data_IF_580141372122
#
_entry.id   IF_580141372122
#
_cell.length_a   1.000
_cell.length_b   1.000
_cell.length_c   1.000
_cell.angle_alpha   90.00
_cell.angle_beta   90.00
_cell.angle_gamma   90.00
#
_symmetry.space_group_name_H-M   'P 1'
#
loop_
_entity.id
_entity.type
_entity.pdbx_description
1 polymer ?
#
# COMPACT_ATOMS: atom_id res chain seq x y z
N UNK A 1 7.67 -18.93 2.59
CA UNK A 1 7.75 -17.70 1.79
C UNK A 1 7.70 -17.09 2.86
N UNK A 2 8.12 -15.55 3.39
CA UNK A 2 7.67 -14.85 4.32
C UNK A 2 7.03 -13.38 3.71
N UNK A 3 6.16 -12.61 3.74
CA UNK A 3 5.38 -11.95 3.40
C UNK A 3 6.33 -10.40 3.96
N UNK A 4 6.78 -9.66 3.51
CA UNK A 4 7.09 -8.10 3.68
C UNK A 4 6.38 -6.98 3.95
N UNK A 5 6.40 -6.03 4.58
CA UNK A 5 5.48 -4.49 4.66
C UNK A 5 6.65 -3.91 4.09
N UNK A 6 5.93 -3.20 3.39
CA UNK A 6 6.30 -1.19 3.51
C UNK A 6 5.24 -0.31 3.79
N UNK A 7 5.84 0.60 4.09
CA UNK A 7 4.33 2.04 4.80
C UNK A 7 4.97 3.32 4.08
N UNK A 8 4.08 3.74 3.44
CA UNK A 8 4.18 5.23 2.66
C UNK A 8 2.72 5.32 1.95
N UNK A 9 3.27 6.25 0.67
CA UNK A 9 1.91 6.58 0.25
C UNK A 9 1.84 6.20 -0.49
N UNK A 10 0.80 6.04 -1.58
CA UNK A 10 0.71 6.14 -3.13
C UNK A 10 0.50 7.26 -3.59
N UNK A 11 1.46 6.64 -4.84
CA UNK A 11 1.68 8.38 -5.67
C UNK A 11 1.21 8.33 -7.23
N UNK A 12 1.69 6.89 -7.38
CA UNK A 12 1.22 6.98 -9.28
C UNK A 12 0.54 5.08 -9.25
N UNK A 13 -0.72 5.11 -9.75
CA UNK A 13 -1.23 4.01 -10.66
C UNK A 13 -1.15 3.88 -12.07
N UNK A 14 -0.86 3.12 -12.34
CA UNK A 14 -0.98 2.67 -13.98
C UNK A 14 -1.80 0.64 -13.86
N UNK A 15 -2.73 0.63 -14.45
CA UNK A 15 -3.40 -0.28 -14.61
C UNK A 15 -3.38 -1.51 -13.03
N UNK A 16 -2.64 -2.51 -12.98
CA UNK A 16 -2.71 -3.38 -11.80
C UNK A 16 -1.59 -2.42 -11.11
N UNK A 17 -0.65 -1.74 -11.51
CA UNK A 17 0.75 -1.76 -10.78
C UNK A 17 0.68 -0.08 -10.32
N UNK A 18 1.51 -0.10 -8.84
CA UNK A 18 1.35 1.53 -8.20
C UNK A 18 2.75 1.68 -7.92
N UNK A 19 2.87 2.94 -7.38
CA UNK A 19 4.08 3.07 -6.97
C UNK A 19 3.88 4.07 -5.23
N UNK A 20 4.63 3.01 -4.39
CA UNK A 20 4.40 3.58 -3.35
C UNK A 20 6.11 4.58 -2.80
N UNK A 21 5.36 5.72 -1.88
CA UNK A 21 6.73 6.33 -1.61
C UNK A 21 6.82 6.49 0.15
N UNK A 22 7.72 6.02 0.38
CA UNK A 22 8.17 5.83 2.18
C UNK A 22 8.09 6.97 2.20
N UNK A 23 8.15 7.50 3.74
CA UNK A 23 8.54 8.83 4.32
C UNK A 23 10.00 9.29 4.21
N UNK A 24 10.77 8.18 4.07
CA UNK A 24 12.42 8.61 3.79
C UNK A 24 12.95 9.02 2.19
N UNK A 25 11.20 9.14 1.42
CA UNK A 25 11.51 8.93 0.14
C UNK A 25 12.27 8.35 -0.76
N UNK A 26 12.00 7.02 -0.46
CA UNK A 26 12.03 5.91 -1.55
C UNK A 26 11.13 5.60 -2.08
N UNK A 27 11.26 4.88 -3.20
CA UNK A 27 10.10 4.56 -3.94
C UNK A 27 9.93 3.36 -4.60
N UNK A 28 8.91 2.18 -4.88
CA UNK A 28 8.68 1.32 -4.72
C UNK A 28 7.77 0.81 -5.68
N UNK A 29 8.02 0.17 -6.29
CA UNK A 29 6.87 -0.24 -7.37
C UNK A 29 6.53 -1.64 -6.95
N UNK A 30 5.31 -1.62 -7.11
CA UNK A 30 4.76 -3.29 -6.99
C UNK A 30 3.47 -3.61 -7.70
N UNK A 31 3.55 -4.35 -8.03
CA UNK A 31 1.89 -5.26 -8.59
C UNK A 31 0.90 -5.48 -7.60
N UNK A 32 -0.46 -5.16 -8.26
CA UNK A 32 -1.38 -5.85 -6.88
C UNK A 32 -1.74 -6.89 -7.35
N UNK A 33 -1.61 -7.85 -6.48
CA UNK A 33 -2.59 -9.38 -6.89
C UNK A 33 -3.41 -9.52 -7.09
N UNK A 34 -4.15 -9.92 -7.96
CA UNK A 34 -5.69 -10.35 -8.55
C UNK A 34 -6.27 -10.76 -7.50
N UNK A 35 -5.73 -11.70 -6.20
CA UNK A 35 -6.34 -11.88 -5.86
C UNK A 35 -6.55 -11.35 -4.35
N UNK A 36 -5.78 -10.25 -4.32
CA UNK A 36 -5.81 -9.28 -3.49
C UNK A 36 -7.53 -8.83 -2.73
N UNK A 37 -7.76 -9.00 -1.44
CA UNK A 37 -9.15 -8.43 -1.09
C UNK A 37 -9.48 -6.81 -1.48
N UNK A 38 -8.13 -6.46 -1.32
CA UNK A 38 -8.11 -4.46 -2.02
C UNK A 38 -7.80 -4.55 -3.61
N UNK A 39 -9.17 -4.48 -3.91
CA UNK A 39 -9.19 -3.83 -5.46
C UNK A 39 -8.52 -2.64 -6.09
N UNK A 40 -8.52 -2.37 -7.25
CA UNK A 40 -7.90 -0.85 -7.70
C UNK A 40 -9.00 0.55 -7.55
N UNK A 41 -10.16 0.35 -7.18
CA UNK A 41 -10.68 1.56 -6.59
C UNK A 41 -10.64 1.87 -5.51
N UNK A 42 -10.34 0.84 -4.50
CA UNK A 42 -9.69 1.01 -3.46
C UNK A 42 -8.31 1.77 -3.25
N UNK A 43 -7.75 1.62 -3.73
CA UNK A 43 -6.21 2.08 -4.21
C UNK A 43 -6.02 3.40 -4.84
N UNK A 44 -7.23 3.61 -5.39
CA UNK A 44 -7.33 5.11 -5.70
C UNK A 44 -7.65 6.02 -5.05
N UNK A 45 -8.36 5.22 -4.29
CA UNK A 45 -9.00 6.38 -2.82
C UNK A 45 -8.53 6.91 -2.15
N UNK A 46 -7.35 5.70 -2.02
CA UNK A 46 -6.04 5.85 -0.82
C UNK A 46 -4.85 6.56 -1.67
N UNK A 47 -4.74 7.01 -2.71
CA UNK A 47 -4.36 7.89 -3.38
C UNK A 47 -5.05 9.16 -3.32
N UNK A 48 -6.06 9.45 -3.56
CA UNK A 48 -6.81 10.58 -3.95
C UNK A 48 -6.46 11.31 -2.41
N UNK A 49 -6.42 10.53 -1.37
CA UNK A 49 -7.08 11.51 0.16
C UNK A 49 -5.55 11.20 0.29
N UNK A 50 -4.38 10.86 -0.26
CA UNK A 50 -2.73 10.94 0.64
C UNK A 50 -2.78 10.48 1.86
N UNK A 51 -3.65 9.10 1.86
CA UNK A 51 -3.90 8.30 3.48
C UNK A 51 -3.00 7.35 3.37
N UNK A 52 -2.09 7.10 4.21
CA UNK A 52 -0.48 6.32 4.25
C UNK A 52 -0.96 4.95 4.47
N UNK A 53 -0.44 4.35 4.03
CA UNK A 53 -1.14 2.73 3.96
C UNK A 53 0.25 1.54 3.87
N UNK A 54 -0.01 0.90 4.74
CA UNK A 54 0.87 -0.52 4.84
C UNK A 54 0.66 -1.50 3.35
N UNK A 55 1.60 -1.66 2.85
CA UNK A 55 1.68 -2.71 1.68
C UNK A 55 2.00 -3.91 2.13
N UNK A 56 1.33 -5.29 2.54
CA UNK A 56 2.46 -6.34 2.47
C UNK A 56 2.27 -7.06 0.89
N UNK A 57 3.93 -7.51 1.14
CA UNK A 57 4.26 -7.55 -0.71
C UNK A 57 4.81 -8.70 -0.53
N UNK A 58 5.03 -9.46 -1.62
CA UNK A 58 6.42 -10.69 -2.06
C UNK A 58 7.54 -9.96 -3.01
N UNK A 59 8.71 -10.91 -3.27
CA UNK A 59 9.56 -10.29 -4.17
C UNK A 59 9.76 -9.46 -4.29
N UNK A 60 10.71 -9.01 -5.49
CA UNK A 60 11.37 -7.91 -5.38
C UNK A 60 10.59 -6.80 -5.77
N UNK A 61 10.40 -5.66 -4.67
CA UNK A 61 9.74 -4.40 -5.48
C UNK A 61 10.86 -3.71 -6.87
N UNK A 62 9.95 -2.66 -7.45
CA UNK A 62 10.80 -2.21 -8.78
C UNK A 62 11.34 -3.25 -9.35
N UNK A 63 10.71 -4.67 -9.60
CA UNK A 63 10.68 -5.58 -10.60
C UNK A 63 9.50 -6.29 -10.77
N UNK A 64 9.14 -6.98 -12.02
CA UNK A 64 7.69 -8.08 -12.13
C UNK A 64 7.36 -9.00 -11.36
N UNK A 65 8.77 -9.01 -10.56
CA UNK A 65 8.01 -9.82 -8.98
C UNK A 65 7.86 -9.54 -7.95
N UNK A 66 7.44 -8.46 -7.91
CA UNK A 66 7.32 -7.54 -6.92
C UNK A 66 5.36 -7.18 -6.46
N UNK A 67 5.02 -8.19 -5.73
CA UNK A 67 3.88 -8.33 -5.66
C UNK A 67 2.67 -7.92 -4.29
N UNK A 68 2.20 -6.40 -4.69
CA UNK A 68 1.41 -6.33 -3.51
C UNK A 68 0.41 -7.53 -3.16
N UNK A 69 0.15 -8.08 -2.00
CA UNK A 69 -1.04 -8.81 -1.46
C UNK A 69 -2.39 -8.31 -0.89
N UNK A 70 -2.28 -7.20 0.02
CA UNK A 70 -2.87 -6.56 0.68
C UNK A 70 -1.83 -5.09 0.81
N UNK A 71 -3.01 -4.31 1.08
CA UNK A 71 -2.93 -2.73 1.15
C UNK A 71 -3.70 -2.35 1.89
N UNK A 72 -4.07 -1.66 3.12
CA UNK A 72 -4.54 -1.23 4.36
C UNK A 72 -3.95 0.32 5.06
N UNK A 73 -4.85 0.92 5.07
CA UNK A 73 -4.43 2.20 5.99
C UNK A 73 -3.91 2.23 6.88
N UNK A 74 -3.13 2.73 7.43
CA UNK A 74 -1.96 2.69 8.46
C UNK A 74 -3.16 3.49 9.41
N UNK A 75 -3.99 4.92 9.04
CA UNK A 75 -4.30 5.48 10.39
C UNK A 75 -5.79 4.33 10.26
N UNK A 76 -5.73 3.21 10.55
CA UNK A 76 -7.27 2.67 10.89
C UNK A 76 -7.40 2.57 12.40
N UNK A 77 -6.35 3.10 12.96
CA UNK A 77 -6.87 2.92 14.61
C UNK A 77 -8.06 3.23 14.73
N UNK A 78 -8.49 2.74 16.00
CA UNK A 78 -9.53 3.73 16.43
C UNK A 78 -9.20 4.93 17.12
N UNK A 79 -9.12 5.83 17.14
CA UNK A 79 -8.21 7.34 17.60
C UNK A 79 -9.26 7.40 19.51
N UNK A 80 -9.31 6.73 19.04
CA UNK A 80 -9.88 6.81 19.49
C UNK A 80 -10.04 6.83 20.31
N UNK A 81 -9.80 6.21 20.63
CA UNK A 81 -9.81 6.66 20.83
C UNK A 81 -9.35 6.59 21.86
N UNK A 82 -9.59 7.04 21.48
CA UNK A 82 -9.15 7.53 21.64
C UNK A 82 -9.63 8.03 22.83
N UNK A 83 -9.46 8.21 22.62
CA UNK A 83 -9.33 8.48 23.01
C UNK A 83 -9.89 8.54 24.07
N UNK A 84 -9.88 8.48 24.20
CA UNK A 84 -9.91 8.72 24.88
C UNK A 84 -10.62 9.45 25.69
N UNK A 85 -9.79 8.81 25.52
CA UNK A 85 -10.34 9.52 26.08
C UNK A 85 -10.02 9.13 26.20
#
# INVERSE_FOLDING_TARGET
MQNRYLAGWITVIQEARFRLVTDDGRSFLLTLDRKSPVQLPAIRLLQKSHTPVRVEYSGEPNTVSGIAHLVQPLDQRPRELSCRQ
#
